data_IF_883390458069
#
_entry.id   IF_883390458069
#
_cell.length_a   1.000
_cell.length_b   1.000
_cell.length_c   1.000
_cell.angle_alpha   90.00
_cell.angle_beta   90.00
_cell.angle_gamma   90.00
#
_symmetry.space_group_name_H-M   'P 1'
#
loop_
_entity.id
_entity.type
_entity.pdbx_description
1 polymer ?
#
# COMPACT_ATOMS: atom_id res chain seq x y z
N UNK A 1 29.18 4.12 13.25
CA UNK A 1 28.37 2.70 13.47
C UNK A 1 26.94 2.69 13.19
N UNK A 2 26.24 3.78 12.77
CA UNK A 2 24.77 3.73 12.78
C UNK A 2 24.52 3.29 11.20
N UNK A 3 25.30 3.88 10.39
CA UNK A 3 25.16 3.73 8.98
C UNK A 3 24.70 2.12 8.14
N UNK A 4 25.77 1.14 9.18
CA UNK A 4 25.77 -0.03 8.01
C UNK A 4 24.71 -1.00 8.67
N UNK A 5 24.17 -0.46 9.61
CA UNK A 5 22.70 -1.20 10.06
C UNK A 5 21.18 -0.64 9.42
N UNK A 6 21.34 0.97 9.06
CA UNK A 6 20.06 1.48 8.53
C UNK A 6 20.27 1.15 6.48
N UNK A 7 21.25 0.93 6.22
CA UNK A 7 21.93 0.20 4.82
C UNK A 7 20.97 -1.68 4.81
N UNK A 8 21.71 -2.24 5.85
CA UNK A 8 21.18 -3.51 6.02
C UNK A 8 19.30 -3.74 6.16
N UNK A 9 18.87 -2.89 6.71
CA UNK A 9 17.56 -2.81 6.98
C UNK A 9 16.98 -2.66 5.58
N UNK A 10 17.13 -1.61 4.57
CA UNK A 10 16.72 -1.15 3.22
C UNK A 10 16.69 -1.98 2.38
N UNK A 11 18.14 -3.25 2.53
CA UNK A 11 18.16 -4.10 1.52
C UNK A 11 17.32 -4.95 1.80
N UNK A 12 16.97 -5.60 2.94
CA UNK A 12 16.28 -6.74 3.57
C UNK A 12 14.45 -6.24 2.77
N UNK A 13 14.38 -4.60 3.16
CA UNK A 13 12.62 -4.03 2.89
C UNK A 13 12.64 -4.07 1.32
N UNK A 14 13.55 -3.72 0.29
CA UNK A 14 13.53 -3.77 -0.81
C UNK A 14 13.52 -5.09 -1.57
N UNK A 15 14.55 -5.91 -1.17
CA UNK A 15 14.24 -7.55 -1.36
C UNK A 15 12.82 -8.33 -1.05
N UNK A 16 12.69 -7.65 0.35
CA UNK A 16 10.50 -8.09 0.65
C UNK A 16 9.48 -7.08 -0.54
N UNK A 17 9.92 -6.18 -0.86
CA UNK A 17 9.18 -5.68 -1.86
C UNK A 17 8.98 -5.81 -2.79
N UNK A 18 10.17 -6.20 -3.54
CA UNK A 18 10.49 -7.08 -4.73
C UNK A 18 9.72 -8.20 -4.73
N UNK A 19 10.05 -9.06 -3.74
CA UNK A 19 9.26 -10.40 -3.62
C UNK A 19 7.60 -10.44 -3.53
N UNK A 20 7.32 -9.30 -2.70
CA UNK A 20 5.69 -8.86 -2.61
C UNK A 20 5.11 -8.52 -4.22
N UNK A 21 5.71 -7.76 -4.51
CA UNK A 21 5.92 -7.01 -5.90
C UNK A 21 5.33 -8.19 -7.19
N UNK A 22 6.93 -9.01 -7.07
CA UNK A 22 6.64 -10.16 -8.20
C UNK A 22 5.23 -11.38 -7.19
N UNK A 23 5.32 -11.53 -6.33
CA UNK A 23 3.72 -12.21 -5.65
C UNK A 23 2.20 -11.90 -6.49
N UNK A 24 2.28 -10.18 -6.73
CA UNK A 24 1.54 -9.34 -6.78
C UNK A 24 1.32 -8.90 -8.19
N UNK A 25 2.43 -9.75 -9.25
CA UNK A 25 2.00 -9.89 -10.46
C UNK A 25 2.31 -8.09 -10.90
N UNK A 26 3.07 -7.24 -10.35
CA UNK A 26 3.70 -5.97 -10.72
C UNK A 26 5.59 -6.08 -11.28
N UNK A 27 5.78 -5.39 -12.08
CA UNK A 27 7.22 -5.09 -12.44
C UNK A 27 7.95 -5.06 -11.75
N UNK A 28 9.22 -5.27 -11.79
CA UNK A 28 10.12 -4.56 -10.88
C UNK A 28 10.63 -2.94 -10.58
N UNK A 29 10.27 -2.66 -11.93
CA UNK A 29 9.94 -1.26 -12.09
C UNK A 29 9.31 -0.03 -10.96
N UNK A 30 7.82 -0.73 -10.87
CA UNK A 30 6.77 -0.31 -10.77
C UNK A 30 7.20 -0.37 -8.85
N UNK A 31 7.81 -1.42 -8.22
CA UNK A 31 8.42 -1.73 -7.33
C UNK A 31 9.75 -0.78 -6.93
N UNK A 32 10.16 -0.38 -7.83
CA UNK A 32 11.79 0.55 -7.62
C UNK A 32 10.85 1.80 -7.43
N UNK A 33 10.11 2.08 -8.16
CA UNK A 33 9.67 3.59 -8.39
C UNK A 33 8.56 3.90 -6.83
N UNK A 34 8.11 2.77 -6.47
CA UNK A 34 7.20 2.83 -5.06
C UNK A 34 8.32 3.02 -4.32
N UNK A 35 9.56 2.26 -4.03
CA UNK A 35 10.38 2.39 -3.41
C UNK A 35 11.09 3.70 -2.98
N UNK A 36 11.68 4.24 -4.07
CA UNK A 36 11.86 5.26 -4.22
C UNK A 36 11.27 6.71 -3.17
N UNK A 37 10.15 6.04 -3.37
CA UNK A 37 9.16 7.05 -2.93
C UNK A 37 8.94 6.85 -1.22
N UNK A 38 9.49 5.55 -0.82
CA UNK A 38 8.80 4.82 0.39
C UNK A 38 10.42 5.46 1.28
N UNK A 39 11.41 5.22 0.81
CA UNK A 39 12.39 5.84 1.66
C UNK A 39 12.91 7.29 2.18
N UNK A 40 11.89 8.21 1.10
CA UNK A 40 11.83 9.42 1.56
C UNK A 40 10.98 9.50 2.61
N UNK A 41 10.06 8.75 2.67
CA UNK A 41 8.80 8.32 4.17
C UNK A 41 9.46 7.88 5.03
N UNK A 42 10.24 7.49 6.21
CA UNK A 42 10.73 7.14 7.05
C UNK A 42 9.26 6.65 7.81
N UNK A 43 8.06 7.04 8.60
CA UNK A 43 6.98 6.68 8.76
C UNK A 43 6.38 5.32 8.50
N UNK A 44 6.21 5.93 6.52
CA UNK A 44 5.46 4.31 5.74
C UNK A 44 6.94 3.69 5.11
N UNK A 45 8.11 3.91 5.62
CA UNK A 45 9.42 2.59 5.38
C UNK A 45 9.35 2.01 6.55
N UNK A 46 8.65 2.16 8.08
CA UNK A 46 8.72 1.82 9.24
C UNK A 46 7.65 0.74 8.81
N UNK A 47 6.20 1.47 8.09
CA UNK A 47 4.95 0.68 8.37
C UNK A 47 5.44 -0.90 7.21
N UNK A 48 5.88 -0.42 6.05
CA UNK A 48 6.48 -0.80 4.93
C UNK A 48 7.30 -2.81 6.09
N UNK A 49 8.22 -2.10 6.28
CA UNK A 49 9.54 -3.36 7.27
C UNK A 49 8.72 -3.94 8.33
N UNK A 50 7.97 -3.06 8.69
CA UNK A 50 6.83 -4.24 10.03
C UNK A 50 5.61 -4.85 9.13
N UNK A 51 5.34 -4.65 8.28
CA UNK A 51 4.35 -5.53 7.44
C UNK A 51 4.88 -6.54 6.95
N UNK A 52 6.15 -6.57 6.19
CA UNK A 52 6.91 -7.68 6.01
C UNK A 52 7.41 -8.75 7.07
N UNK A 53 7.75 -8.35 8.31
CA UNK A 53 7.68 -8.60 8.97
C UNK A 53 6.77 -9.92 9.67
N UNK A 54 5.50 -9.26 9.94
CA UNK A 54 4.26 -9.64 10.59
C UNK A 54 2.70 -9.78 9.50
N UNK A 55 3.21 -9.41 8.38
CA UNK A 55 2.01 -9.23 7.88
C UNK A 55 0.74 -8.92 8.10
N UNK A 56 1.11 -7.79 9.29
CA UNK A 56 -0.23 -6.84 9.01
C UNK A 56 -0.03 -5.71 9.62
N UNK A 57 -0.71 -4.59 8.84
CA UNK A 57 -0.81 -3.17 8.92
C UNK A 57 -0.53 -2.71 10.13
N UNK A 58 0.21 -1.71 10.78
CA UNK A 58 -0.04 -0.99 12.15
C UNK A 58 -0.89 0.05 11.84
N UNK A 59 -1.06 0.86 11.41
CA UNK A 59 -1.61 1.91 10.63
C UNK A 59 -1.28 3.07 11.51
N UNK A 60 0.15 2.96 11.68
CA UNK A 60 0.76 4.26 12.26
C UNK A 60 0.73 5.70 11.16
N UNK A 61 0.83 5.22 10.42
CA UNK A 61 0.58 6.42 9.12
C UNK A 61 -0.77 6.85 8.31
N UNK A 62 -0.95 8.05 9.11
CA UNK A 62 -2.39 8.37 8.76
C UNK A 62 -2.24 10.03 8.13
N UNK A 63 -3.18 10.33 7.04
CA UNK A 63 -3.23 10.92 6.62
C UNK A 63 -4.94 11.97 5.74
N UNK A 64 -4.95 13.29 6.36
CA UNK A 64 -6.06 13.75 6.37
C UNK A 64 -7.30 12.78 7.02
N UNK A 65 -7.06 12.22 8.31
CA UNK A 65 -7.98 11.25 8.96
C UNK A 65 -8.22 9.75 7.91
N UNK A 66 -7.38 9.31 7.48
CA UNK A 66 -7.32 7.80 6.71
C UNK A 66 -6.32 7.26 7.16
N UNK A 67 -6.17 6.03 7.71
CA UNK A 67 -4.72 5.23 8.00
C UNK A 67 -5.17 4.58 6.74
N UNK A 68 -3.41 3.90 6.39
CA UNK A 68 -3.48 2.71 5.28
C UNK A 68 -4.34 1.39 5.16
N UNK A 69 -5.23 1.00 7.02
CA UNK A 69 -5.79 0.34 7.01
C UNK A 69 -7.30 0.53 5.88
N UNK A 70 -7.64 1.96 6.40
CA UNK A 70 -8.99 2.61 5.22
C UNK A 70 -8.47 2.44 4.17
N UNK A 71 -7.10 2.71 3.36
CA UNK A 71 -6.70 2.64 1.98
C UNK A 71 -6.70 0.76 1.72
N UNK A 72 -6.21 0.20 2.52
CA UNK A 72 -6.17 -1.36 2.04
C UNK A 72 -7.21 -1.77 2.25
N UNK A 73 -8.58 -1.42 2.97
CA UNK A 73 -10.07 -1.64 3.13
C UNK A 73 -10.92 -1.18 1.43
N UNK A 74 -10.25 -0.10 1.22
CA UNK A 74 -10.80 0.32 -0.20
C UNK A 74 -10.13 -0.24 -1.30
N UNK A 75 -9.24 -0.59 -1.37
CA UNK A 75 -8.94 -0.79 -2.31
C UNK A 75 -9.32 -2.37 -2.60
N UNK A 76 -9.74 -2.99 -1.00
CA UNK A 76 -10.44 -4.19 -1.11
C UNK A 76 -12.15 -4.27 -1.81
N UNK A 77 -12.71 -3.37 -1.31
CA UNK A 77 -13.91 -2.73 -1.77
C UNK A 77 -13.66 -2.44 -3.52
N UNK A 78 -12.72 -2.21 -3.88
CA UNK A 78 -12.39 -1.54 -5.34
C UNK A 78 -12.12 -3.31 -5.91
N UNK A 79 -11.67 -4.23 -5.67
CA UNK A 79 -11.29 -5.50 -6.36
C UNK A 79 -12.22 -6.03 -6.00
N UNK A 80 -13.29 -6.32 -4.97
CA UNK A 80 -14.56 -7.28 -4.38
C UNK A 80 -15.53 -6.94 -5.65
N UNK A 81 -15.44 -5.66 -5.95
CA UNK A 81 -16.89 -5.08 -7.03
C UNK A 81 -15.93 -5.83 -8.95
N UNK A 82 -14.64 -5.90 -8.51
CA UNK A 82 -14.32 -6.20 -9.91
C UNK A 82 -14.56 -7.71 -10.26
N UNK A 83 -13.97 -8.37 -9.02
CA UNK A 83 -14.14 -9.94 -8.61
C UNK A 83 -15.20 -10.57 -9.17
N UNK A 84 -16.67 -9.60 -8.61
CA UNK A 84 -17.79 -10.14 -9.19
C UNK A 84 -17.89 -10.22 -10.26
N UNK A 85 -17.33 -10.14 -11.20
CA UNK A 85 -17.45 -10.09 -12.75
C UNK A 85 -16.51 -11.43 -13.39
N UNK A 86 -16.31 -12.42 -12.45
CA UNK A 86 -16.58 -13.71 -13.04
C UNK A 86 -14.74 -14.34 -13.73
N UNK A 87 -14.00 -13.70 -13.39
CA UNK A 87 -12.55 -14.63 -12.92
C UNK A 87 -12.05 -14.30 -11.51
N UNK A 88 -12.27 -15.39 -10.72
CA UNK A 88 -11.41 -15.61 -9.66
C UNK A 88 -10.75 -16.38 -9.66
N UNK A 89 -9.52 -16.03 -9.99
CA UNK A 89 -8.17 -16.79 -10.33
C UNK A 89 -7.53 -16.32 -8.64
N UNK A 90 -7.72 -17.46 -8.36
CA UNK A 90 -7.25 -18.34 -6.90
C UNK A 90 -6.31 -17.27 -6.00
N UNK A 91 -5.28 -16.64 -6.39
CA UNK A 91 -4.37 -15.73 -6.11
C UNK A 91 -4.60 -14.48 -6.00
N UNK A 92 -5.22 -14.64 -4.38
CA UNK A 92 -6.60 -13.71 -3.69
C UNK A 92 -4.89 -12.57 -3.77
N UNK A 93 -4.83 -11.62 -4.39
CA UNK A 93 -3.92 -10.15 -4.94
C UNK A 93 -3.73 -9.61 -3.36
N UNK A 94 -3.77 -9.44 -2.30
CA UNK A 94 -3.71 -9.17 -0.85
C UNK A 94 -2.49 -8.29 -1.10
N UNK A 95 -1.59 -9.04 -1.66
CA UNK A 95 -0.23 -8.40 -1.23
C UNK A 95 0.09 -7.21 -2.28
N UNK A 96 -0.62 -7.34 -3.47
CA UNK A 96 -1.13 -6.29 -4.87
C UNK A 96 -2.14 -5.08 -3.98
N UNK A 97 -2.70 -5.32 -3.41
CA UNK A 97 -3.30 -4.46 -2.46
C UNK A 97 -2.85 -3.30 -0.93
N UNK A 98 -1.64 -4.32 -0.79
CA UNK A 98 -1.46 -3.30 0.53
C UNK A 98 -0.56 -2.92 -0.19
N UNK A 99 0.58 -2.98 -1.51
CA UNK A 99 1.35 -2.73 -2.23
C UNK A 99 0.25 -1.07 -2.94
N UNK A 100 -0.58 -1.21 -3.41
CA UNK A 100 -1.35 -0.14 -3.80
C UNK A 100 -1.96 0.74 -2.89
N UNK A 101 -2.15 -0.01 -1.77
CA UNK A 101 -2.60 1.19 -0.23
C UNK A 101 -1.62 2.14 -0.14
N UNK A 102 -0.08 1.39 0.01
CA UNK A 102 0.85 1.94 -0.31
C UNK A 102 1.28 3.22 -1.05
N UNK A 103 1.05 2.84 -2.21
CA UNK A 103 1.37 3.75 -2.76
C UNK A 103 0.33 5.32 -3.15
N UNK A 104 -1.28 4.24 -2.66
CA UNK A 104 -1.87 5.43 -3.08
C UNK A 104 -2.04 6.49 -1.21
N UNK A 105 -1.35 5.78 -0.13
CA UNK A 105 -0.93 6.98 0.86
C UNK A 105 -0.09 7.90 0.45
N UNK A 106 1.44 7.63 -0.34
CA UNK A 106 2.17 8.54 -0.56
C UNK A 106 1.80 9.82 -1.85
N UNK A 107 0.73 9.27 -2.55
CA UNK A 107 0.21 10.32 -2.92
C UNK A 107 -0.71 10.71 -2.84
N UNK A 108 -1.79 10.71 -1.73
CA UNK A 108 -2.34 11.45 -0.85
C UNK A 108 -1.65 12.19 0.00
N UNK A 109 -0.62 12.03 0.47
CA UNK A 109 0.78 12.34 1.19
C UNK A 109 0.55 14.16 0.41
N UNK A 110 0.90 13.77 -1.01
CA UNK A 110 1.14 14.51 -2.10
C UNK A 110 0.11 15.47 -2.18
N UNK A 111 -1.02 14.67 -2.59
CA UNK A 111 -2.11 15.81 -2.99
C UNK A 111 -3.57 14.65 -2.64
N UNK A 112 -3.71 15.14 -1.31
CA UNK A 112 -5.13 14.23 -0.39
C UNK A 112 -6.29 14.40 -1.12
N UNK A 113 -6.71 15.75 -1.78
CA UNK A 113 -7.83 16.67 -2.10
C UNK A 113 -8.98 15.26 -3.27
N UNK A 114 -8.42 13.93 -3.81
CA UNK A 114 -8.11 14.02 -5.00
C UNK A 114 -8.86 12.51 -4.53
N UNK A 115 -7.68 11.70 -3.45
CA UNK A 115 -8.42 10.44 -2.69
C UNK A 115 -9.69 10.39 -1.39
N UNK A 116 -9.59 12.00 -0.96
CA UNK A 116 -10.76 12.59 0.30
C UNK A 116 -11.76 11.94 -0.41
N UNK A 117 -11.87 12.93 -1.64
CA UNK A 117 -13.36 12.72 -2.77
C UNK A 117 -13.90 11.39 -2.99
N UNK A 118 -12.81 10.62 -3.38
CA UNK A 118 -13.29 9.52 -3.69
C UNK A 118 -14.01 8.46 -2.93
N UNK A 119 -12.56 8.54 -1.58
CA UNK A 119 -13.33 8.25 -0.33
C UNK A 119 -14.37 8.42 -0.02
N UNK A 120 -14.85 9.84 -0.01
CA UNK A 120 -15.95 10.07 0.69
C UNK A 120 -16.88 9.52 -0.19
N UNK A 121 -17.26 9.54 -2.30
CA UNK A 121 -17.93 9.55 -2.09
C UNK A 121 -18.27 7.93 -2.34
N UNK A 122 -17.15 7.23 -2.24
CA UNK A 122 -17.25 5.31 -2.27
C UNK A 122 -18.17 5.18 -1.47
N UNK A 123 -18.07 6.59 -0.12
CA UNK A 123 -18.75 6.11 1.26
C UNK A 123 -20.56 6.12 1.06
N UNK A 124 -21.39 6.05 0.10
CA UNK A 124 -22.66 6.29 -0.36
C UNK A 124 -22.99 7.51 -0.23
N UNK A 125 -22.81 8.03 -1.77
CA UNK A 125 -24.16 8.83 -2.13
C UNK A 125 -25.27 7.74 -3.11
N UNK A 126 -25.71 6.88 -1.66
CA UNK A 126 -26.71 6.14 -1.70
C UNK A 126 -27.62 7.02 -0.79
N UNK A 127 -28.06 7.94 -1.09
CA UNK A 127 -29.28 9.12 -0.63
C UNK A 127 -30.62 8.89 -1.14
N UNK A 128 -31.24 7.67 -0.21
CA UNK A 128 -32.58 7.67 -0.60
C UNK A 128 -33.37 8.86 -1.46
#
# INVERSE_FOLDING_TARGET
MAGILYDARRIKAYEGLLALGELAGESNQWCDLLWEELVFDQELFEELVFYLEHHYLKDAVHCEGYGLTDLYIWQMNQYNIIGDSGKNTDACNKDRMVLKAFKDMIEMKKEPAPYIRKMTMGRGMDRA
#
